data_IF_119520444337
#
_entry.id   IF_119520444337
#
_cell.length_a   1.000
_cell.length_b   1.000
_cell.length_c   1.000
_cell.angle_alpha   90.00
_cell.angle_beta   90.00
_cell.angle_gamma   90.00
#
_symmetry.space_group_name_H-M   'P 1'
#
loop_
_entity.id
_entity.type
_entity.pdbx_description
1 polymer ?
#
# COMPACT_ATOMS: atom_id res chain seq x y z
N UNK A 1 24.29 -17.64 4.22
CA UNK A 1 24.51 -16.40 5.30
C UNK A 1 23.74 -15.86 5.12
N UNK A 2 23.04 -14.67 6.53
CA UNK A 2 22.45 -13.62 6.68
C UNK A 2 22.44 -12.35 5.84
N UNK A 3 21.03 -12.02 5.78
CA UNK A 3 20.91 -10.65 5.19
C UNK A 3 21.65 -9.85 5.52
N UNK A 4 21.46 -8.31 4.76
CA UNK A 4 21.93 -7.19 5.59
C UNK A 4 21.30 -6.16 4.69
N UNK A 5 20.84 -5.65 5.75
CA UNK A 5 19.64 -4.06 5.78
C UNK A 5 20.76 -2.55 5.84
N UNK A 6 20.57 -2.37 4.93
CA UNK A 6 21.16 -1.05 4.41
C UNK A 6 20.12 0.12 4.88
N UNK A 7 20.26 1.04 5.87
CA UNK A 7 19.65 2.05 6.74
C UNK A 7 19.67 3.37 6.35
N UNK A 8 19.36 4.25 6.14
CA UNK A 8 19.11 5.79 5.91
C UNK A 8 19.67 6.49 7.75
N UNK A 9 19.97 7.53 8.06
CA UNK A 9 20.72 7.30 8.67
C UNK A 9 19.80 8.13 9.64
N UNK A 10 18.58 9.14 8.82
CA UNK A 10 17.33 9.60 9.65
C UNK A 10 16.70 8.54 10.31
N UNK A 11 16.82 7.42 9.84
CA UNK A 11 15.56 5.97 10.35
C UNK A 11 16.23 5.70 11.50
N UNK A 12 17.84 6.08 11.68
CA UNK A 12 18.50 5.48 13.02
C UNK A 12 18.00 6.73 14.18
N UNK A 13 18.08 7.93 14.03
CA UNK A 13 17.58 9.07 15.14
C UNK A 13 16.28 9.17 15.12
N UNK A 14 15.08 8.65 14.15
CA UNK A 14 13.87 8.64 14.46
C UNK A 14 13.54 7.76 15.51
N UNK A 15 14.42 5.99 15.28
CA UNK A 15 14.16 5.25 16.36
C UNK A 15 14.48 5.50 17.55
N UNK A 16 15.85 6.40 17.70
CA UNK A 16 16.24 6.79 18.89
C UNK A 16 15.71 7.58 19.56
N UNK A 17 15.02 8.19 19.02
CA UNK A 17 14.27 9.45 19.70
C UNK A 17 13.25 8.92 19.87
N UNK A 18 11.94 8.08 19.14
CA UNK A 18 10.91 7.28 20.01
C UNK A 18 11.34 6.46 20.98
N UNK A 19 12.75 5.50 21.46
CA UNK A 19 13.01 5.25 22.13
C UNK A 19 13.16 5.98 23.32
N UNK A 20 13.65 7.38 23.34
CA UNK A 20 13.82 8.33 24.21
C UNK A 20 12.37 8.91 24.98
N UNK A 21 11.81 9.39 23.89
CA UNK A 21 10.63 9.91 24.11
C UNK A 21 9.35 9.08 25.13
N UNK A 22 9.74 7.72 25.01
CA UNK A 22 8.97 6.74 26.02
C UNK A 22 9.57 5.62 26.75
N UNK A 23 9.29 5.45 27.93
CA UNK A 23 9.35 3.88 28.52
C UNK A 23 8.42 3.01 28.17
N UNK A 24 7.40 3.19 27.19
CA UNK A 24 6.33 1.93 26.71
C UNK A 24 6.70 1.40 25.59
N UNK A 25 6.43 -0.14 25.68
CA UNK A 25 6.21 -0.49 24.16
C UNK A 25 6.13 0.07 22.80
N UNK A 26 6.92 0.12 21.89
CA UNK A 26 6.35 0.81 20.81
C UNK A 26 6.44 -0.17 19.36
N UNK A 27 5.44 -0.21 18.65
CA UNK A 27 5.58 -0.90 17.70
C UNK A 27 5.37 -0.25 16.37
N UNK A 28 6.04 -0.55 15.09
CA UNK A 28 6.09 0.03 14.09
C UNK A 28 6.12 -1.23 12.99
N UNK A 29 6.48 -0.13 11.49
CA UNK A 29 6.69 -1.00 10.33
C UNK A 29 8.36 -0.17 9.54
N UNK A 30 8.68 -0.86 8.77
CA UNK A 30 9.90 -0.43 8.03
C UNK A 30 9.70 -0.64 6.86
N UNK A 31 9.69 0.48 5.64
CA UNK A 31 9.47 0.76 4.09
C UNK A 31 10.75 0.42 3.79
N UNK A 32 10.90 0.36 2.57
CA UNK A 32 11.75 0.49 1.89
C UNK A 32 11.93 -0.86 0.59
N UNK A 33 13.11 -0.80 0.23
CA UNK A 33 13.44 -2.10 -0.81
C UNK A 33 13.80 -3.02 -0.52
N UNK A 34 13.06 -4.37 -1.09
CA UNK A 34 14.11 -5.73 -0.87
C UNK A 34 14.94 -6.12 -2.57
N UNK A 35 16.20 -6.39 -2.42
CA UNK A 35 17.19 -7.07 -3.48
C UNK A 35 17.74 -8.31 -3.14
N UNK A 36 17.72 -9.10 -4.35
CA UNK A 36 18.92 -10.40 -4.02
C UNK A 36 20.16 -9.67 -3.35
N UNK A 37 20.73 -8.78 -3.72
CA UNK A 37 21.79 -8.25 -3.43
C UNK A 37 21.96 -7.92 -2.16
N UNK A 38 20.82 -6.45 -1.97
CA UNK A 38 20.81 -5.47 -0.95
C UNK A 38 19.74 -5.25 -0.37
N UNK A 39 19.11 -4.76 0.92
CA UNK A 39 18.12 -4.66 0.98
C UNK A 39 18.37 -3.27 1.69
N UNK A 40 17.41 -2.65 1.55
CA UNK A 40 17.02 -0.82 1.94
C UNK A 40 16.05 -0.69 2.68
N UNK A 41 16.38 0.20 3.91
CA UNK A 41 15.28 0.58 4.54
C UNK A 41 15.29 2.42 4.74
N UNK A 42 14.68 2.80 3.92
CA UNK A 42 14.46 4.44 3.73
C UNK A 42 13.60 5.22 5.03
N UNK A 43 12.18 4.40 5.77
CA UNK A 43 11.76 4.93 6.21
C UNK A 43 11.36 3.72 7.60
N UNK A 44 10.97 4.31 8.61
CA UNK A 44 10.50 4.13 9.96
C UNK A 44 8.96 4.67 10.38
N UNK A 45 8.03 3.96 10.40
CA UNK A 45 6.77 3.95 11.05
C UNK A 45 6.10 3.90 12.12
N UNK A 46 6.08 4.82 13.41
CA UNK A 46 5.61 4.03 14.21
C UNK A 46 3.75 3.44 14.12
N UNK A 47 3.44 2.72 14.50
CA UNK A 47 2.05 2.35 14.83
C UNK A 47 0.89 3.04 15.32
N UNK A 48 0.36 3.67 14.99
CA UNK A 48 -0.26 4.44 15.39
C UNK A 48 -1.30 3.87 17.06
N UNK A 49 -1.74 4.69 18.02
CA UNK A 49 -2.03 3.98 19.20
C UNK A 49 -3.93 4.50 18.85
N UNK A 50 -4.01 3.06 19.47
CA UNK A 50 -5.50 3.27 19.47
C UNK A 50 -5.94 3.73 20.45
N UNK A 51 -7.41 4.67 19.79
CA UNK A 51 -8.07 5.87 20.70
C UNK A 51 -8.73 5.21 21.56
N UNK A 52 -8.94 3.83 22.28
CA UNK A 52 -9.35 3.18 23.26
C UNK A 52 -8.56 3.41 24.37
N UNK A 53 -6.76 3.11 24.31
CA UNK A 53 -5.74 3.53 24.45
C UNK A 53 -5.43 4.75 25.73
N UNK A 54 -5.78 5.61 24.56
CA UNK A 54 -5.92 7.10 25.18
C UNK A 54 -6.43 7.60 26.12
N UNK A 55 -7.78 7.02 26.63
CA UNK A 55 -8.57 7.55 27.49
C UNK A 55 -8.77 6.24 28.76
N UNK A 56 -7.47 5.51 28.79
CA UNK A 56 -7.83 5.02 29.90
C UNK A 56 -5.98 5.46 31.14
N UNK A 57 -6.61 6.17 32.05
CA UNK A 57 -5.78 6.86 33.11
C UNK A 57 -5.58 5.56 33.78
N UNK A 58 -4.98 4.53 33.19
CA UNK A 58 -4.48 3.66 34.65
C UNK A 58 -3.36 2.91 33.67
N UNK A 59 -2.21 3.19 34.87
CA UNK A 59 -1.35 2.34 35.04
C UNK A 59 -0.73 0.59 35.01
N UNK A 60 -1.10 0.43 33.46
CA UNK A 60 -0.45 -0.93 32.89
C UNK A 60 0.14 -0.69 31.51
N UNK A 61 1.44 -0.10 31.77
CA UNK A 61 1.87 0.19 30.44
C UNK A 61 3.55 -0.82 30.01
N UNK A 62 3.31 -1.38 30.38
CA UNK A 62 4.23 -2.94 29.77
C UNK A 62 4.16 -4.10 29.70
N UNK A 63 2.73 -4.01 29.66
CA UNK A 63 2.03 -5.71 29.18
C UNK A 63 2.39 -5.93 27.73
N UNK A 64 2.50 -6.77 27.48
CA UNK A 64 2.71 -7.20 25.74
C UNK A 64 0.93 -7.50 25.37
N UNK A 65 0.23 -7.45 26.04
CA UNK A 65 -1.24 -7.71 25.82
C UNK A 65 -1.72 -6.37 25.13
N UNK A 66 -1.12 -5.22 24.89
CA UNK A 66 -1.32 -4.01 24.30
C UNK A 66 -0.67 -4.33 22.74
N UNK A 67 -0.16 -5.18 22.20
CA UNK A 67 0.64 -4.95 21.43
C UNK A 67 -1.04 -6.02 20.58
N UNK A 68 -1.76 -5.05 19.45
CA UNK A 68 -2.33 -5.41 18.47
C UNK A 68 -1.66 -6.02 17.12
N UNK A 69 -2.06 -7.50 16.92
CA UNK A 69 -1.61 -7.81 15.55
C UNK A 69 -2.42 -7.33 14.33
N UNK A 70 -3.68 -7.16 14.96
CA UNK A 70 -4.67 -7.25 13.59
C UNK A 70 -4.48 -5.33 13.07
N UNK A 71 -4.82 -4.89 14.28
CA UNK A 71 -4.12 -3.22 14.15
C UNK A 71 -2.98 -2.90 13.13
N UNK A 72 -1.82 -3.55 13.99
CA UNK A 72 -0.74 -3.38 12.85
C UNK A 72 -0.66 -4.26 11.79
N UNK A 73 -1.68 -4.87 11.23
CA UNK A 73 -1.63 -5.39 9.94
C UNK A 73 -2.70 -4.47 9.37
N UNK A 74 -3.63 -4.14 9.78
CA UNK A 74 -4.32 -2.67 9.59
C UNK A 74 -3.60 -1.34 9.13
N UNK A 75 -2.60 -1.00 9.65
CA UNK A 75 -1.61 0.03 9.59
C UNK A 75 -0.81 -0.66 8.54
N UNK A 76 -0.19 -1.88 8.29
CA UNK A 76 0.68 -2.22 6.92
C UNK A 76 -0.33 -2.22 6.02
N UNK A 77 -1.46 -2.54 5.88
CA UNK A 77 -2.23 -2.39 4.85
C UNK A 77 -2.11 -1.27 4.23
N UNK A 78 -3.08 0.13 5.17
CA UNK A 78 -2.96 0.95 5.02
C UNK A 78 -1.19 1.89 4.25
N UNK A 79 -0.64 1.23 5.32
CA UNK A 79 0.93 2.08 4.20
C UNK A 79 1.43 1.09 3.12
N UNK A 80 0.83 0.32 3.31
CA UNK A 80 1.24 -0.48 1.76
C UNK A 80 0.28 0.31 0.43
N UNK A 81 -0.65 0.84 0.42
CA UNK A 81 -1.27 1.81 -0.18
C UNK A 81 -0.53 2.96 -0.60
N UNK A 82 -0.02 3.32 0.22
CA UNK A 82 0.67 4.94 0.57
C UNK A 82 1.93 4.70 -0.28
N UNK A 83 2.71 3.53 -0.41
CA UNK A 83 3.70 3.17 -1.68
C UNK A 83 3.42 3.04 -3.01
N UNK A 84 4.65 3.98 -3.91
CA UNK A 84 5.10 3.18 -5.19
C UNK A 84 5.60 2.56 -5.46
N UNK A 85 5.39 1.62 -6.56
CA UNK A 85 6.18 0.53 -7.28
C UNK A 85 7.16 0.63 -6.82
N UNK A 86 8.36 -0.60 -5.97
CA UNK A 86 9.36 -0.95 -6.02
C UNK A 86 9.56 -0.94 -4.59
N UNK A 87 8.96 0.16 -3.89
CA UNK A 87 8.74 0.33 -2.27
C UNK A 87 7.99 -0.90 -1.69
N UNK A 88 8.34 -1.46 -0.42
CA UNK A 88 6.97 -2.17 0.80
C UNK A 88 8.12 -2.25 1.59
N UNK A 89 6.36 -2.50 2.57
CA UNK A 89 7.11 -2.96 4.04
C UNK A 89 7.73 -4.10 4.35
N UNK A 90 9.14 -3.59 4.60
CA UNK A 90 10.21 -4.64 4.40
C UNK A 90 10.71 -5.37 5.89
N UNK A 91 9.69 -5.08 6.79
CA UNK A 91 9.61 -5.79 7.73
C UNK A 91 9.23 -5.04 9.31
N UNK A 92 8.78 -5.36 9.95
CA UNK A 92 8.03 -4.62 11.73
C UNK A 92 9.32 -4.91 12.56
N UNK A 93 9.20 -3.69 13.05
CA UNK A 93 9.62 -2.95 14.87
C UNK A 93 9.03 -2.98 15.78
N UNK A 94 9.69 -3.40 17.02
CA UNK A 94 9.82 -3.37 18.55
C UNK A 94 10.44 -2.52 19.21
N UNK A 95 9.87 -1.62 19.92
CA UNK A 95 10.86 -1.02 20.92
C UNK A 95 10.50 -1.43 22.61
N UNK A 96 11.08 -2.60 23.17
CA UNK A 96 10.83 -2.71 24.35
C UNK A 96 11.92 -2.33 25.45
N UNK A 97 11.76 -2.77 27.05
CA UNK A 97 12.98 -3.05 28.02
C UNK A 97 13.43 -4.16 27.82
N UNK A 98 14.56 -4.04 28.37
CA UNK A 98 15.66 -5.39 27.98
C UNK A 98 14.82 -6.86 28.73
N UNK A 99 14.45 -6.90 29.83
CA UNK A 99 13.37 -7.86 30.67
C UNK A 99 12.22 -8.65 29.37
N UNK A 100 11.54 -7.80 28.42
CA UNK A 100 11.08 -8.88 27.54
C UNK A 100 11.38 -8.84 26.39
N UNK A 101 13.01 -9.23 26.07
CA UNK A 101 13.22 -9.40 25.14
C UNK A 101 13.64 -10.73 24.63
N UNK A 102 13.18 -12.11 25.10
CA UNK A 102 12.81 -13.30 24.37
C UNK A 102 11.35 -12.99 23.93
N UNK A 103 10.20 -12.89 24.62
CA UNK A 103 8.81 -12.99 24.39
C UNK A 103 8.98 -12.39 23.12
N UNK A 104 9.63 -10.75 22.79
CA UNK A 104 9.27 -9.76 22.06
C UNK A 104 10.09 -10.87 20.19
N UNK A 105 10.73 -11.40 20.48
CA UNK A 105 10.93 -12.05 19.17
C UNK A 105 9.88 -13.32 18.71
N UNK A 106 9.31 -14.04 19.64
CA UNK A 106 8.06 -14.37 19.09
C UNK A 106 6.85 -13.38 18.74
N UNK A 107 6.70 -12.79 19.42
CA UNK A 107 5.94 -11.42 18.88
C UNK A 107 6.03 -11.17 17.48
N UNK A 108 7.23 -10.43 16.99
CA UNK A 108 7.63 -9.86 16.21
C UNK A 108 7.61 -10.99 14.88
N UNK A 109 7.92 -12.29 15.09
CA UNK A 109 7.19 -13.46 14.41
C UNK A 109 5.78 -13.23 14.12
N UNK A 110 5.48 -13.02 14.38
CA UNK A 110 3.33 -13.08 14.77
C UNK A 110 3.17 -12.28 13.78
N UNK A 111 3.59 -10.92 14.23
CA UNK A 111 3.59 -9.54 13.86
C UNK A 111 3.40 -9.91 12.50
N UNK A 112 5.28 -9.98 11.66
CA UNK A 112 5.58 -10.21 10.75
C UNK A 112 4.73 -11.04 9.48
N UNK A 113 4.56 -12.21 9.76
CA UNK A 113 3.43 -12.91 9.20
C UNK A 113 1.83 -12.31 9.15
N UNK A 114 1.30 -11.98 10.11
CA UNK A 114 0.53 -11.79 10.41
C UNK A 114 -0.05 -10.33 8.98
N UNK A 115 0.51 -9.57 9.23
CA UNK A 115 0.89 -8.12 8.35
C UNK A 115 0.85 -9.15 7.04
N UNK A 116 1.88 -9.87 6.59
CA UNK A 116 2.67 -9.97 5.06
C UNK A 116 1.12 -10.47 4.80
N UNK A 117 0.58 -11.83 5.52
CA UNK A 117 -0.69 -12.18 5.24
C UNK A 117 -1.84 -11.40 4.91
N UNK A 118 -1.81 -10.58 5.57
CA UNK A 118 -3.02 -9.13 5.58
C UNK A 118 -2.63 -8.57 3.84
N UNK A 119 -1.78 -8.00 3.83
CA UNK A 119 -1.40 -7.02 2.73
C UNK A 119 -1.30 -7.92 1.56
N UNK A 120 -0.84 -9.02 1.18
CA UNK A 120 -0.97 -10.10 0.58
C UNK A 120 -2.04 -10.72 0.30
N UNK A 121 -3.31 -10.34 1.21
CA UNK A 121 -4.57 -10.90 0.79
C UNK A 121 -5.31 -10.03 -0.42
N UNK A 122 -4.97 -8.49 -0.54
CA UNK A 122 -5.05 -7.82 -1.30
C UNK A 122 -4.45 -7.97 -2.57
N UNK A 123 -3.25 -8.08 -3.01
CA UNK A 123 -2.51 -8.12 -3.72
C UNK A 123 -3.10 -8.89 -5.13
N UNK A 124 -3.25 -8.49 -6.80
CA UNK A 124 -3.69 -9.04 -7.59
C UNK A 124 -2.28 -9.65 -8.57
N UNK A 125 -1.41 -9.69 -7.85
CA UNK A 125 0.17 -10.23 -8.39
C UNK A 125 0.68 -11.16 -7.17
N UNK A 126 1.45 -12.32 -7.59
CA UNK A 126 2.00 -13.09 -6.32
C UNK A 126 3.07 -12.52 -6.48
N UNK A 127 4.03 -13.29 -5.31
CA UNK A 127 5.77 -13.08 -5.40
C UNK A 127 5.90 -14.19 -5.80
N UNK A 128 6.85 -14.23 -6.68
CA UNK A 128 7.93 -15.10 -7.84
C UNK A 128 8.84 -15.71 -6.88
N UNK A 129 9.48 -16.78 -8.06
CA UNK A 129 10.69 -17.38 -7.47
C UNK A 129 11.73 -16.31 -7.26
N UNK A 130 11.96 -15.24 -8.35
CA UNK A 130 13.09 -14.45 -8.65
C UNK A 130 12.88 -13.36 -7.19
N UNK A 131 11.65 -13.37 -6.91
CA UNK A 131 11.55 -12.26 -5.69
C UNK A 131 11.88 -12.47 -4.08
N UNK A 132 12.21 -11.51 -3.32
CA UNK A 132 12.78 -11.79 -2.28
C UNK A 132 11.35 -11.49 -0.91
N UNK A 133 11.35 -12.95 -0.41
CA UNK A 133 10.04 -13.03 0.21
C UNK A 133 10.49 -12.80 1.33
N UNK A 134 12.11 -12.91 1.86
CA UNK A 134 12.86 -12.37 3.46
C UNK A 134 11.86 -10.94 3.67
N UNK A 135 11.30 -11.04 5.16
CA UNK A 135 10.92 -9.91 5.53
C UNK A 135 11.99 -9.51 7.35
N UNK A 136 11.87 -8.21 7.62
CA UNK A 136 12.93 -8.24 8.67
C UNK A 136 11.68 -7.80 9.99
N UNK A 137 12.38 -8.59 11.18
CA UNK A 137 12.40 -8.47 12.45
C UNK A 137 12.98 -7.46 13.35
N UNK A 138 12.87 -6.25 13.95
CA UNK A 138 13.80 -5.52 14.69
C UNK A 138 13.49 -5.42 15.95
N UNK A 139 14.50 -5.63 16.48
CA UNK A 139 13.95 -5.41 18.28
C UNK A 139 15.10 -4.27 18.39
N UNK A 140 14.61 -2.98 19.22
CA UNK A 140 15.38 -2.52 19.75
C UNK A 140 15.31 -2.50 20.87
N UNK A 141 16.25 -2.24 22.32
CA UNK A 141 16.38 -2.42 23.67
C UNK A 141 16.06 -0.73 24.09
N UNK A 142 15.13 0.01 24.72
CA UNK A 142 15.17 1.33 24.71
C UNK A 142 16.66 2.05 26.08
N UNK A 143 16.60 0.97 26.96
CA UNK A 143 17.47 1.12 27.82
C UNK A 143 19.04 1.30 27.19
N UNK A 144 19.38 0.15 26.69
CA UNK A 144 20.83 -0.28 26.12
C UNK A 144 21.03 0.03 25.08
N UNK A 145 20.09 0.44 24.06
CA UNK A 145 20.17 0.83 22.62
C UNK A 145 20.72 -0.25 21.39
N UNK A 146 20.70 -1.64 22.56
CA UNK A 146 20.95 -2.49 21.27
C UNK A 146 20.05 -2.58 20.33
N UNK A 147 20.49 -3.05 19.27
CA UNK A 147 19.37 -3.71 18.03
C UNK A 147 19.82 -5.05 17.93
N UNK A 148 18.45 -5.81 17.96
CA UNK A 148 18.59 -7.07 17.43
C UNK A 148 17.53 -7.25 16.07
N UNK A 149 18.16 -7.46 15.24
CA UNK A 149 18.03 -7.77 13.73
C UNK A 149 17.58 -8.97 13.16
N UNK A 150 17.01 -9.48 12.93
CA UNK A 150 16.42 -11.27 12.47
C UNK A 150 15.46 -10.95 10.77
N UNK A 151 15.78 -12.05 10.30
CA UNK A 151 15.07 -12.30 9.15
C UNK A 151 14.39 -13.44 8.76
N UNK A 152 12.92 -13.24 8.30
CA UNK A 152 12.70 -14.53 8.13
C UNK A 152 11.56 -14.63 6.68
N UNK A 153 11.76 -16.18 6.02
CA UNK A 153 10.87 -16.23 4.70
C UNK A 153 9.47 -16.04 5.22
N UNK A 154 8.83 -15.40 4.24
CA UNK A 154 7.37 -15.25 4.93
C UNK A 154 6.70 -16.10 3.87
N UNK A 155 7.14 -16.66 2.66
CA UNK A 155 6.60 -17.77 1.86
C UNK A 155 6.83 -19.23 2.71
N UNK A 156 7.57 -19.43 3.83
CA UNK A 156 8.01 -20.59 4.50
C UNK A 156 7.01 -20.13 5.83
N UNK A 157 6.13 -20.85 6.72
CA UNK A 157 5.68 -20.39 7.66
C UNK A 157 6.06 -21.50 8.80
N UNK A 158 7.25 -22.62 8.39
CA UNK A 158 7.84 -23.52 9.34
C UNK A 158 9.44 -22.53 9.38
N UNK A 159 9.46 -21.61 8.62
CA UNK A 159 11.38 -20.84 8.73
C UNK A 159 11.97 -20.96 10.05
N UNK A 160 12.81 -21.03 10.32
CA UNK A 160 13.49 -20.28 11.77
C UNK A 160 14.25 -19.05 11.42
N UNK A 161 14.04 -17.93 12.22
CA UNK A 161 14.83 -16.46 12.01
C UNK A 161 16.44 -16.74 11.65
N UNK A 162 16.26 -16.22 11.06
CA UNK A 162 17.97 -15.81 10.38
C UNK A 162 18.67 -14.79 10.78
N UNK A 163 19.85 -14.57 11.84
CA UNK A 163 21.27 -13.22 11.60
C UNK A 163 20.46 -12.55 10.55
N UNK A 164 20.36 -11.43 10.70
CA UNK A 164 20.56 -10.06 9.95
C UNK A 164 21.26 -8.68 9.92
N UNK A 165 22.38 -8.45 9.23
CA UNK A 165 22.85 -7.27 9.78
C UNK A 165 22.11 -5.99 9.55
N UNK A 166 22.36 -5.17 10.64
CA UNK A 166 21.58 -4.15 10.44
C UNK A 166 23.07 -2.72 10.34
N UNK A 167 22.59 -2.02 8.73
CA UNK A 167 24.49 -1.34 8.81
C UNK A 167 23.33 0.08 8.01
N UNK A 168 23.86 1.34 9.04
CA UNK A 168 23.73 2.74 8.62
C UNK A 168 24.36 2.67 7.42
N UNK A 169 23.83 3.17 6.37
CA UNK A 169 24.73 4.05 5.17
C UNK A 169 24.32 5.38 4.61
N UNK A 170 24.96 6.24 4.34
CA UNK A 170 24.81 7.74 4.47
C UNK A 170 24.63 7.86 3.29
N UNK A 171 23.45 8.83 2.74
CA UNK A 171 23.10 9.08 1.27
C UNK A 171 22.25 8.64 0.63
N UNK A 172 21.67 7.06 1.20
CA UNK A 172 20.86 6.33 1.02
C UNK A 172 19.35 6.70 -0.13
N UNK A 173 18.82 7.53 0.54
CA UNK A 173 17.71 8.74 0.10
C UNK A 173 18.27 9.29 -1.31
N UNK A 174 19.23 10.00 -1.27
CA UNK A 174 20.17 10.30 -2.98
C UNK A 174 19.87 8.91 -3.67
N UNK A 175 19.81 8.26 -3.37
CA UNK A 175 20.32 7.45 -4.84
C UNK A 175 19.25 5.91 -5.13
N UNK A 176 18.56 6.70 -5.54
CA UNK A 176 16.93 6.41 -5.98
C UNK A 176 16.91 6.90 -7.62
N UNK A 177 16.32 5.85 -8.04
CA UNK A 177 15.79 6.18 -9.81
C UNK A 177 14.64 6.53 -9.83
N UNK A 178 13.65 7.05 -10.45
CA UNK A 178 12.54 7.61 -10.82
C UNK A 178 12.30 6.34 -11.94
N UNK A 179 10.65 5.79 -11.96
CA UNK A 179 10.09 5.78 -13.49
C UNK A 179 8.66 5.96 -13.69
N UNK A 180 8.49 6.36 -14.20
CA UNK A 180 7.54 7.60 -14.68
C UNK A 180 6.43 6.22 -15.90
N UNK A 181 5.74 6.24 -15.81
CA UNK A 181 4.39 5.96 -16.81
C UNK A 181 3.03 6.23 -16.65
N UNK A 182 2.44 6.62 -18.51
CA UNK A 182 0.87 6.74 -18.06
C UNK A 182 0.22 5.87 -19.04
N UNK A 183 -0.10 4.90 -18.32
CA UNK A 183 -1.43 3.76 -18.81
C UNK A 183 -3.00 4.20 -19.01
N UNK A 184 -3.73 3.99 -20.45
CA UNK A 184 -4.95 4.02 -20.73
C UNK A 184 -5.82 2.77 -19.89
N UNK A 185 -6.79 3.10 -19.28
CA UNK A 185 -7.67 1.99 -18.70
C UNK A 185 -8.55 1.75 -18.88
N UNK A 186 -9.26 0.71 -19.68
CA UNK A 186 -10.65 0.70 -20.38
C UNK A 186 -10.93 -1.04 -19.98
N UNK A 187 -11.18 -1.30 -18.73
CA UNK A 187 -11.60 -2.85 -18.80
C UNK A 187 -13.60 -2.42 -18.32
N UNK A 188 -13.68 -3.58 -19.42
CA UNK A 188 -15.25 -4.23 -18.81
C UNK A 188 -15.48 -5.71 -18.31
N UNK A 189 -16.33 -5.07 -17.09
CA UNK A 189 -16.55 -6.25 -16.40
C UNK A 189 -17.82 -6.92 -15.92
N UNK A 190 -18.60 -7.52 -16.61
CA UNK A 190 -19.72 -8.19 -16.58
C UNK A 190 -20.00 -8.84 -15.06
N UNK A 191 -21.85 -8.76 -14.94
CA UNK A 191 -22.10 -8.90 -13.39
C UNK A 191 -22.61 -10.36 -13.93
N UNK A 192 -22.68 -11.21 -13.65
CA UNK A 192 -23.49 -12.72 -14.13
C UNK A 192 -25.03 -12.49 -13.33
N UNK A 193 -25.63 -12.92 -13.78
CA UNK A 193 -26.93 -13.52 -13.03
C UNK A 193 -27.07 -14.13 -12.20
N UNK A 194 -26.30 -15.33 -11.67
CA UNK A 194 -26.14 -16.36 -10.96
C UNK A 194 -26.26 -15.78 -9.77
N UNK A 195 -27.23 -16.47 -8.49
CA UNK A 195 -27.20 -15.94 -6.86
C UNK A 195 -25.90 -16.26 -6.14
N UNK A 196 -24.76 -17.06 -6.97
CA UNK A 196 -23.71 -17.28 -6.21
C UNK A 196 -22.29 -15.75 -6.40
N UNK A 197 -23.18 -14.89 -7.75
CA UNK A 197 -22.80 -13.49 -7.96
C UNK A 197 -23.04 -12.50 -8.02
N UNK A 198 -23.55 -12.60 -6.58
CA UNK A 198 -24.10 -11.39 -6.18
C UNK A 198 -23.25 -10.61 -5.54
N UNK A 199 -21.89 -11.21 -5.54
CA UNK A 199 -20.50 -9.85 -4.41
C UNK A 199 -20.34 -9.29 -5.49
N UNK A 200 -20.22 -7.66 -5.83
CA UNK A 200 -19.58 -6.75 -6.38
C UNK A 200 -18.01 -7.02 -6.28
N UNK A 201 -17.69 -6.78 -5.13
CA UNK A 201 -16.62 -6.83 -4.85
C UNK A 201 -15.56 -8.33 -5.54
N UNK A 202 -16.06 -9.33 -4.98
CA UNK A 202 -16.12 -10.29 -6.16
C UNK A 202 -15.28 -10.70 -7.10
N UNK A 203 -16.24 -10.31 -8.32
CA UNK A 203 -16.51 -9.99 -9.53
C UNK A 203 -15.76 -9.07 -10.12
N UNK A 204 -15.20 -7.40 -9.12
CA UNK A 204 -14.71 -6.05 -9.61
C UNK A 204 -13.27 -6.78 -9.35
N UNK A 205 -13.09 -8.01 -8.40
CA UNK A 205 -11.83 -8.49 -8.30
C UNK A 205 -11.39 -9.25 -9.04
N UNK A 206 -12.21 -10.69 -9.91
CA UNK A 206 -11.77 -11.07 -10.39
C UNK A 206 -11.82 -10.45 -12.32
N UNK A 207 -12.34 -9.79 -12.46
CA UNK A 207 -12.31 -8.34 -13.34
C UNK A 207 -10.83 -7.56 -13.50
N UNK A 208 -10.44 -7.08 -12.33
CA UNK A 208 -8.77 -6.65 -12.07
C UNK A 208 -8.08 -7.64 -12.28
N UNK A 209 -8.08 -8.69 -12.08
CA UNK A 209 -7.21 -9.87 -11.98
C UNK A 209 -6.90 -10.18 -13.49
N UNK A 210 -8.16 -10.18 -14.14
CA UNK A 210 -7.90 -10.35 -15.82
C UNK A 210 -6.71 -9.14 -15.97
N UNK A 211 -7.24 -8.12 -15.94
CA UNK A 211 -6.38 -6.91 -16.42
C UNK A 211 -4.84 -7.24 -15.88
N UNK A 212 -5.01 -7.59 -14.57
CA UNK A 212 -3.08 -7.35 -13.90
C UNK A 212 -2.40 -8.75 -14.94
N UNK A 213 -2.93 -9.46 -15.16
CA UNK A 213 -2.01 -10.65 -16.08
C UNK A 213 -2.00 -9.66 -17.44
N UNK A 214 -2.87 -9.24 -17.99
CA UNK A 214 -2.50 -8.41 -19.22
C UNK A 214 -1.62 -7.46 -19.08
N UNK A 215 -1.19 -6.90 -17.64
CA UNK A 215 -0.46 -5.67 -17.43
C UNK A 215 1.13 -6.35 -17.07
N UNK A 216 0.94 -7.79 -16.38
CA UNK A 216 2.01 -8.75 -16.44
C UNK A 216 2.48 -9.21 -17.81
N UNK A 217 1.91 -9.57 -18.80
CA UNK A 217 2.12 -9.89 -20.10
C UNK A 217 2.53 -8.71 -21.02
N UNK A 218 2.72 -7.33 -20.33
CA UNK A 218 2.91 -6.31 -21.24
C UNK A 218 4.64 -6.18 -21.62
N UNK A 219 4.44 -5.38 -22.70
CA UNK A 219 6.35 -4.89 -22.97
C UNK A 219 6.09 -3.35 -22.66
N UNK A 220 7.58 -3.27 -22.03
CA UNK A 220 7.72 -2.18 -21.46
C UNK A 220 9.28 -1.31 -21.72
N UNK A 221 8.91 -0.07 -22.63
CA UNK A 221 10.08 0.65 -23.54
C UNK A 221 10.16 1.73 -22.25
N UNK A 222 11.83 1.23 -22.28
CA UNK A 222 12.66 2.51 -21.21
C UNK A 222 13.04 3.34 -21.87
N UNK A 223 13.00 4.49 -22.28
CA UNK A 223 13.32 5.57 -22.66
C UNK A 223 13.02 5.37 -24.31
N UNK A 224 11.95 4.47 -24.73
CA UNK A 224 11.50 4.13 -26.04
C UNK A 224 12.01 2.58 -26.54
N UNK A 225 12.71 2.31 -25.81
CA UNK A 225 13.86 0.54 -25.95
C UNK A 225 13.33 -0.46 -25.22
N UNK A 226 12.61 -1.32 -25.58
CA UNK A 226 12.55 -2.66 -25.18
C UNK A 226 14.04 -3.11 -24.87
N UNK A 227 14.36 -3.91 -23.43
CA UNK A 227 15.83 -3.74 -22.92
C UNK A 227 15.41 -5.38 -22.44
N UNK A 228 16.89 -6.26 -22.35
CA UNK A 228 16.92 -7.86 -22.30
C UNK A 228 16.36 -7.13 -20.51
N UNK A 229 15.86 -8.87 -19.91
CA UNK A 229 15.25 -8.56 -18.60
C UNK A 229 16.90 -8.32 -17.43
N UNK A 230 18.05 -9.07 -17.89
CA UNK A 230 18.99 -9.28 -17.43
C UNK A 230 20.10 -8.24 -17.41
N UNK A 231 19.73 -6.99 -18.38
CA UNK A 231 20.32 -5.99 -18.62
C UNK A 231 20.56 -4.71 -17.54
N UNK A 232 21.85 -4.73 -17.03
CA UNK A 232 21.80 -3.24 -16.35
C UNK A 232 21.12 -2.39 -16.98
N UNK A 233 20.16 -1.78 -15.98
CA UNK A 233 18.90 -0.84 -16.45
C UNK A 233 19.85 0.94 -17.01
N UNK A 234 20.90 0.97 -16.74
CA UNK A 234 21.90 2.15 -17.17
C UNK A 234 22.73 1.81 -18.28
N UNK A 235 22.93 0.70 -18.29
CA UNK A 235 23.69 0.08 -19.35
C UNK A 235 23.90 1.28 -21.10
N UNK A 236 25.37 1.44 -21.25
CA UNK A 236 25.02 2.58 -22.82
C UNK A 236 24.72 4.01 -22.49
N UNK A 237 24.26 4.55 -21.13
CA UNK A 237 24.36 6.00 -20.72
C UNK A 237 26.29 6.56 -20.17
N UNK A 238 26.85 7.27 -20.94
CA UNK A 238 27.99 7.41 -21.06
C UNK A 238 27.67 8.56 -19.99
N UNK A 239 28.20 8.43 -18.42
CA UNK A 239 28.35 9.21 -17.27
C UNK A 239 29.02 10.20 -17.57
N UNK A 240 28.40 11.52 -17.70
CA UNK A 240 28.44 13.03 -17.91
C UNK A 240 29.75 13.34 -16.79
N UNK A 241 30.57 13.31 -17.50
CA UNK A 241 31.85 13.56 -16.31
C UNK A 241 31.89 15.12 -15.98
N UNK A 242 31.12 15.24 -15.25
CA UNK A 242 30.66 15.99 -14.20
C UNK A 242 29.57 16.07 -13.36
N UNK A 243 30.36 16.30 -11.95
CA UNK A 243 29.53 16.22 -10.63
C UNK A 243 28.58 17.46 -10.48
N UNK A 244 27.66 16.81 -10.87
CA UNK A 244 26.25 17.64 -10.36
C UNK A 244 25.73 16.63 -9.59
N UNK A 245 25.41 18.15 -8.36
CA UNK A 245 24.42 16.75 -7.25
C UNK A 245 22.66 16.73 -7.48
N UNK A 246 22.63 15.68 -6.94
CA UNK A 246 21.29 15.54 -6.97
C UNK A 246 19.74 16.36 -7.65
N UNK A 247 20.05 15.78 -9.33
CA UNK A 247 18.94 15.84 -10.03
C UNK A 247 18.24 14.29 -9.74
N UNK A 248 17.21 14.51 -9.76
CA UNK A 248 16.04 12.98 -9.68
C UNK A 248 16.07 12.53 -11.26
N UNK A 249 16.77 11.08 -11.54
CA UNK A 249 16.81 10.98 -12.60
C UNK A 249 15.64 10.07 -12.96
N UNK A 250 14.80 10.44 -13.78
CA UNK A 250 13.30 10.35 -14.12
C UNK A 250 13.80 9.32 -15.26
N UNK A 251 13.20 8.47 -15.80
CA UNK A 251 13.32 7.25 -16.69
C UNK A 251 11.52 7.17 -17.04
N UNK A 252 11.51 7.77 -18.30
CA UNK A 252 9.78 7.89 -18.88
C UNK A 252 9.91 5.88 -19.87
N UNK A 253 8.72 5.26 -19.32
CA UNK A 253 8.50 4.36 -19.60
C UNK A 253 7.09 4.41 -20.09
N UNK A 254 7.28 3.82 -21.56
CA UNK A 254 5.79 3.49 -22.54
C UNK A 254 5.47 1.69 -22.23
N UNK A 255 4.10 1.48 -21.64
CA UNK A 255 4.04 0.28 -21.47
C UNK A 255 2.40 -0.26 -22.47
N UNK A 256 3.42 -1.01 -23.20
CA UNK A 256 2.22 -1.95 -24.92
C UNK A 256 1.99 -3.01 -24.09
N UNK A 257 0.27 -3.12 -24.03
CA UNK A 257 -0.46 -4.03 -23.63
C UNK A 257 -0.66 -4.96 -24.82
N UNK A 258 -0.38 -6.23 -25.09
CA UNK A 258 -0.50 -7.14 -26.16
C UNK A 258 -2.37 -7.09 -26.04
N UNK A 259 -2.41 -6.41 -27.16
CA UNK A 259 -3.96 -7.30 -27.84
C UNK A 259 -4.07 -8.83 -27.75
N UNK A 260 -4.30 -8.88 -27.54
CA UNK A 260 -5.18 -10.65 -26.94
C UNK A 260 -6.15 -11.08 -28.42
N UNK A 261 -4.39 -11.33 -29.19
CA UNK A 261 -5.10 -11.94 -31.08
C UNK A 261 -5.44 -13.32 -30.18
N UNK A 262 -6.19 -13.69 -30.52
CA UNK A 262 -6.22 -15.59 -30.33
C UNK A 262 -5.24 -16.21 -31.33
N UNK A 263 -4.37 -16.90 -30.72
CA UNK A 263 -4.12 -17.84 -31.98
C UNK A 263 -4.72 -18.89 -32.12
N UNK A 264 -5.31 -18.67 -33.70
CA UNK A 264 -5.74 -20.06 -34.39
C UNK A 264 -6.92 -20.84 -33.11
N UNK A 265 -7.87 -20.19 -32.99
CA UNK A 265 -9.65 -20.83 -32.66
C UNK A 265 -10.24 -19.96 -33.43
N UNK A 266 -11.30 -20.79 -33.98
CA UNK A 266 -12.64 -19.92 -34.17
C UNK A 266 -13.17 -18.92 -32.63
N UNK A 267 -13.13 -18.05 -33.25
CA UNK A 267 -13.87 -16.95 -31.96
C UNK A 267 -15.07 -17.23 -31.96
N UNK A 268 -15.54 -18.32 -31.28
CA UNK A 268 -17.45 -18.62 -30.66
C UNK A 268 -17.34 -17.61 -29.60
N UNK A 269 -18.32 -16.44 -30.26
CA UNK A 269 -19.08 -15.14 -29.10
C UNK A 269 -19.48 -16.10 -28.16
N UNK A 270 -19.32 -16.13 -26.52
CA UNK A 270 -19.76 -17.22 -25.68
C UNK A 270 -20.93 -15.35 -25.09
N UNK A 271 -22.36 -16.29 -25.44
CA UNK A 271 -23.68 -15.34 -24.71
C UNK A 271 -23.62 -15.90 -22.98
N UNK A 272 -23.33 -14.17 -22.31
CA UNK A 272 -23.21 -15.07 -20.71
C UNK A 272 -24.61 -13.99 -20.50
N UNK A 273 -25.15 -14.27 -19.29
CA UNK A 273 -26.53 -13.67 -18.76
C UNK A 273 -26.55 -12.64 -17.37
N UNK A 274 -26.35 -11.28 -17.98
CA UNK A 274 -25.68 -10.59 -16.79
C UNK A 274 -26.83 -9.69 -16.10
N UNK A 275 -26.84 -9.61 -14.74
CA UNK A 275 -27.51 -8.55 -13.87
C UNK A 275 -27.15 -6.98 -14.07
N UNK A 276 -25.58 -6.65 -14.74
CA UNK A 276 -25.39 -5.55 -14.33
C UNK A 276 -24.03 -5.44 -15.51
N UNK A 277 -22.88 -4.64 -15.27
CA UNK A 277 -21.74 -4.63 -15.52
C UNK A 277 -20.71 -3.50 -15.13
N UNK A 278 -19.72 -3.43 -14.84
CA UNK A 278 -19.22 -2.65 -14.36
C UNK A 278 -17.86 -2.21 -15.72
N UNK A 279 -18.58 -0.36 -15.56
CA UNK A 279 -16.72 -0.16 -16.69
C UNK A 279 -15.83 0.61 -16.12
N UNK A 280 -14.77 0.64 -15.77
CA UNK A 280 -13.09 1.47 -15.57
C UNK A 280 -13.19 1.88 -16.62
N UNK A 281 -12.81 3.52 -16.92
CA UNK A 281 -12.55 3.91 -18.04
C UNK A 281 -11.33 5.60 -17.38
N UNK A 282 -10.03 5.41 -18.13
CA UNK A 282 -9.23 6.73 -17.29
C UNK A 282 -7.96 6.59 -17.91
N UNK A 283 -6.76 7.49 -17.59
CA UNK A 283 -5.84 7.15 -17.52
C UNK A 283 -4.74 7.00 -15.95
N UNK A 284 -3.88 6.27 -15.71
CA UNK A 284 -3.56 6.07 -14.41
C UNK A 284 -1.59 6.32 -14.62
N UNK A 285 -1.30 7.37 -13.77
CA UNK A 285 -0.32 8.13 -13.74
C UNK A 285 0.60 6.82 -12.83
N UNK A 286 1.88 6.20 -13.26
CA UNK A 286 1.93 5.31 -12.40
C UNK A 286 3.63 5.77 -12.12
N UNK A 287 4.24 5.56 -10.30
CA UNK A 287 5.34 5.73 -10.40
C UNK A 287 6.28 4.21 -9.79
N UNK A 288 7.33 4.24 -10.29
CA UNK A 288 8.40 3.14 -9.40
C UNK A 288 9.42 3.78 -8.83
N UNK A 289 10.03 3.02 -8.22
CA UNK A 289 11.14 3.63 -7.45
C UNK A 289 12.66 2.56 -7.40
N UNK A 290 13.92 2.53 -7.77
CA UNK A 290 14.47 1.22 -7.72
C UNK A 290 15.95 2.24 -7.60
N UNK A 291 16.54 1.27 -6.35
CA UNK A 291 17.82 1.91 -5.68
C UNK A 291 18.97 1.92 -7.03
N UNK A 292 19.61 2.59 -7.23
CA UNK A 292 20.76 2.95 -8.00
C UNK A 292 22.16 2.17 -7.94
N UNK A 293 22.17 0.75 -7.37
CA UNK A 293 23.07 0.13 -7.14
C UNK A 293 22.84 -1.26 -7.92
N UNK A 294 23.29 -0.99 -9.54
CA UNK A 294 23.56 -1.53 -10.38
C UNK A 294 22.06 -2.36 -10.80
N UNK A 295 21.02 -1.71 -10.74
CA UNK A 295 19.75 -2.04 -11.04
C UNK A 295 19.44 -2.91 -12.06
N UNK A 296 18.37 -3.57 -12.57
CA UNK A 296 18.13 -4.66 -13.69
C UNK A 296 17.79 -3.68 -14.29
N UNK A 297 17.00 -4.48 -15.61
CA UNK A 297 15.67 -3.95 -16.40
C UNK A 297 14.85 -4.76 -15.85
N UNK A 298 14.71 -5.93 -15.48
CA UNK A 298 13.57 -7.10 -14.96
C UNK A 298 12.95 -6.04 -13.36
N UNK A 299 13.76 -5.65 -12.31
CA UNK A 299 13.30 -5.19 -11.52
C UNK A 299 12.69 -3.97 -11.70
N UNK A 300 12.84 -2.50 -12.47
CA UNK A 300 12.59 -2.05 -12.77
C UNK A 300 11.15 -1.82 -13.41
N UNK A 301 11.00 -3.15 -14.79
CA UNK A 301 9.47 -3.36 -14.89
C UNK A 301 8.54 -3.72 -13.74
N UNK A 302 9.42 -4.75 -13.00
CA UNK A 302 8.40 -5.29 -11.84
C UNK A 302 8.13 -4.08 -11.01
N UNK A 303 8.90 -3.67 -10.42
CA UNK A 303 8.54 -2.39 -9.74
C UNK A 303 7.17 -1.77 -10.58
N UNK A 304 7.04 -1.70 -11.46
CA UNK A 304 6.45 -0.49 -12.24
C UNK A 304 5.09 -1.22 -12.59
N UNK A 305 5.39 -2.60 -12.92
CA UNK A 305 3.93 -3.42 -12.83
C UNK A 305 2.86 -3.50 -11.84
N UNK A 306 3.56 -3.45 -10.74
CA UNK A 306 3.27 -3.36 -9.25
C UNK A 306 2.39 -2.66 -8.87
N UNK A 307 2.77 -1.14 -9.32
CA UNK A 307 2.29 0.21 -8.85
C UNK A 307 0.99 0.33 -10.30
N UNK A 308 1.22 -0.28 -11.05
CA UNK A 308 0.17 0.29 -12.14
C UNK A 308 -1.01 -0.55 -11.40
N UNK A 309 -0.71 -2.23 -11.32
CA UNK A 309 -1.95 -2.95 -10.62
C UNK A 309 -2.23 -3.08 -9.45
N UNK A 310 -1.46 -2.14 -8.65
CA UNK A 310 -1.78 -1.65 -7.03
C UNK A 310 -2.50 -0.50 -7.21
N UNK A 311 -2.06 0.60 -8.31
CA UNK A 311 -2.99 2.23 -7.98
C UNK A 311 -4.27 1.34 -8.65
N UNK A 312 -4.87 1.11 -9.51
CA UNK A 312 -5.88 0.90 -9.68
C UNK A 312 -6.92 -0.18 -9.18
N UNK A 313 -6.47 -1.13 -8.17
CA UNK A 313 -6.71 -2.10 -7.38
C UNK A 313 -6.85 -1.07 -6.48
N UNK A 314 -6.26 -0.78 -5.72
CA UNK A 314 -6.52 0.16 -4.31
C UNK A 314 -7.46 1.47 -4.89
N UNK A 315 -7.55 2.46 -5.88
CA UNK A 315 -8.63 2.92 -5.91
C UNK A 315 -10.06 2.56 -6.15
N UNK A 316 -10.20 1.30 -6.76
CA UNK A 316 -11.13 0.40 -6.76
C UNK A 316 -11.79 0.33 -5.57
N UNK A 317 -10.94 -0.46 -4.92
CA UNK A 317 -11.28 -0.75 -3.56
C UNK A 317 -11.55 0.34 -2.67
N UNK A 318 -10.65 1.43 -2.56
CA UNK A 318 -11.08 3.10 -1.82
C UNK A 318 -12.69 3.27 -2.03
N UNK A 319 -13.30 3.42 -3.18
CA UNK A 319 -14.14 3.86 -4.15
C UNK A 319 -15.35 2.60 -3.20
N UNK A 320 -15.40 1.09 -3.89
CA UNK A 320 -16.14 0.40 -3.38
C UNK A 320 -16.54 0.11 -1.71
N UNK A 321 -15.25 0.90 -0.82
CA UNK A 321 -15.28 0.96 0.18
C UNK A 321 -16.57 1.97 0.80
N UNK A 322 -16.12 3.12 0.20
CA UNK A 322 -16.82 4.61 0.67
C UNK A 322 -18.30 3.97 -0.15
N UNK A 323 -18.84 3.22 -0.94
CA UNK A 323 -19.99 3.62 -1.66
C UNK A 323 -20.97 2.65 -0.77
N UNK A 324 -19.99 1.44 0.07
CA UNK A 324 -20.98 0.81 1.14
C UNK A 324 -21.19 1.32 2.17
N UNK A 325 -20.17 2.46 2.58
CA UNK A 325 -20.74 3.14 3.49
C UNK A 325 -21.57 3.91 3.60
N UNK A 326 -21.45 5.08 2.61
CA UNK A 326 -22.42 5.63 2.04
C UNK A 326 -23.79 5.92 1.00
N UNK A 327 -24.03 4.34 1.17
CA UNK A 327 -25.06 3.60 1.13
C UNK A 327 -26.66 4.06 1.84
N UNK A 328 -27.40 4.89 1.01
CA UNK A 328 -28.46 5.20 2.47
C UNK A 328 -29.18 4.37 1.76
N UNK A 329 -30.21 3.83 2.23
CA UNK A 329 -31.44 3.21 2.13
C UNK A 329 -32.59 3.94 2.15
N UNK A 330 -32.44 3.67 0.57
CA UNK A 330 -33.67 4.71 0.03
C UNK A 330 -33.36 5.12 -1.05
N UNK A 331 -32.46 5.80 -1.82
CA UNK A 331 -32.30 5.95 -3.03
C UNK A 331 -32.41 4.78 -4.38
N UNK A 332 -33.69 4.19 -4.23
CA UNK A 332 -33.82 3.58 -5.30
C UNK A 332 -33.98 4.16 -6.85
N UNK A 333 -32.99 4.67 -6.98
CA UNK A 333 -32.85 4.57 -8.82
C UNK A 333 -32.00 4.00 -9.40
N UNK A 334 -32.95 3.74 -10.46
CA UNK A 334 -32.16 2.63 -11.45
C UNK A 334 -31.71 3.16 -12.73
N UNK A 335 -30.49 4.41 -12.31
CA UNK A 335 -29.49 5.13 -13.19
C UNK A 335 -28.32 4.56 -12.73
N UNK A 336 -27.88 4.50 -14.33
CA UNK A 336 -26.11 4.47 -14.34
C UNK A 336 -25.80 5.43 -13.40
N UNK A 337 -24.91 4.91 -12.89
CA UNK A 337 -24.07 5.62 -11.72
C UNK A 337 -22.58 5.69 -11.95
N UNK A 338 -22.52 7.26 -12.34
CA UNK A 338 -20.87 7.72 -12.80
C UNK A 338 -20.39 8.09 -11.81
N UNK A 339 -18.92 7.51 -10.61
CA UNK A 339 -17.95 7.53 -9.81
C UNK A 339 -16.84 7.93 -10.24
N UNK A 340 -16.14 9.04 -10.01
CA UNK A 340 -14.57 9.37 -10.10
C UNK A 340 -14.02 8.91 -9.26
N UNK A 341 -12.87 7.77 -9.67
CA UNK A 341 -12.06 7.03 -8.55
C UNK A 341 -11.20 8.31 -7.53
N UNK A 342 -10.69 7.88 -6.59
CA UNK A 342 -9.71 9.04 -6.01
C UNK A 342 -8.00 9.19 -6.34
N UNK A 343 -7.76 10.60 -6.46
CA UNK A 343 -6.63 10.52 -7.36
C UNK A 343 -5.45 10.60 -6.36
N UNK A 344 -4.66 9.88 -6.83
CA UNK A 344 -3.31 10.05 -6.41
C UNK A 344 -2.30 11.49 -5.78
N UNK A 345 -2.34 11.13 -4.36
CA UNK A 345 -1.52 12.80 -4.51
C UNK A 345 -0.50 12.15 -3.45
N UNK A 346 1.11 12.72 -4.51
CA UNK A 346 2.17 12.93 -3.79
C UNK A 346 3.12 13.91 -3.39
N UNK A 347 3.81 13.33 -1.72
CA UNK A 347 4.97 13.75 -1.22
C UNK A 347 6.05 13.34 -0.86
N UNK A 348 7.05 13.73 -0.61
CA UNK A 348 8.73 13.64 -1.01
C UNK A 348 8.41 13.22 0.64
N UNK A 349 9.37 11.92 1.04
CA UNK A 349 10.32 11.71 2.21
C UNK A 349 11.03 12.93 2.38
N UNK A 350 11.14 13.17 4.01
CA UNK A 350 12.29 14.37 3.94
C UNK A 350 13.71 13.87 3.88
N UNK A 351 14.80 14.84 3.22
CA UNK A 351 15.77 14.11 2.79
C UNK A 351 15.76 13.27 1.54
N UNK A 352 14.95 13.34 0.69
CA UNK A 352 14.73 11.96 -0.32
C UNK A 352 14.35 12.84 -1.38
N UNK A 353 14.55 12.09 -3.00
CA UNK A 353 13.83 11.98 -4.21
C UNK A 353 12.86 11.20 -4.53
N UNK A 354 12.37 10.51 -3.48
CA UNK A 354 11.63 9.71 -3.21
C UNK A 354 10.33 9.91 -2.95
N UNK A 355 8.95 10.23 -3.38
CA UNK A 355 7.46 10.49 -3.05
C UNK A 355 7.20 9.26 -2.69
N UNK A 356 6.51 9.21 -1.28
CA UNK A 356 4.94 8.78 -0.89
C UNK A 356 3.99 8.92 -1.70
N UNK A 357 2.99 8.45 -1.59
CA UNK A 357 1.44 8.87 -2.24
C UNK A 357 0.33 8.50 -1.37
N UNK A 358 -0.91 8.81 -1.40
CA UNK A 358 -1.63 8.85 -0.56
C UNK A 358 -3.03 9.18 -1.77
N UNK A 359 -4.60 8.63 -1.13
CA UNK A 359 -5.50 8.91 -2.10
C UNK A 359 -6.45 10.04 -2.06
N UNK A 360 -7.06 10.79 -2.85
CA UNK A 360 -8.19 11.82 -2.46
C UNK A 360 -8.96 11.70 -3.17
N UNK A 361 -10.26 11.94 -2.51
CA UNK A 361 -11.69 12.20 -3.24
C UNK A 361 -11.95 14.04 -3.68
N UNK A 362 -12.75 13.90 -4.52
CA UNK A 362 -13.18 15.21 -4.87
C UNK A 362 -13.43 16.72 -3.71
N UNK A 363 -13.91 15.88 -2.71
CA UNK A 363 -14.13 16.86 -1.64
C UNK A 363 -13.43 16.98 -0.51
N UNK A 364 -12.43 16.28 -0.66
CA UNK A 364 -11.86 15.97 1.00
C UNK A 364 -10.39 17.46 0.23
N UNK A 365 -10.03 18.31 1.87
CA UNK A 365 -9.55 19.28 1.64
C UNK A 365 -7.89 18.69 1.77
N UNK A 366 -7.13 19.75 1.80
CA UNK A 366 -5.20 19.39 1.60
C UNK A 366 -5.49 18.91 2.89
N UNK A 367 -6.03 19.94 3.99
CA UNK A 367 -5.72 19.45 5.20
C UNK A 367 -5.34 18.11 5.76
N UNK A 368 -7.27 17.52 5.32
CA UNK A 368 -7.46 15.86 5.17
C UNK A 368 -6.33 15.10 5.13
N UNK A 369 -5.95 15.25 4.03
CA UNK A 369 -4.37 14.62 3.10
C UNK A 369 -3.57 14.62 4.45
N UNK A 370 -2.99 15.66 4.63
CA UNK A 370 -1.77 16.13 5.82
C UNK A 370 -1.99 15.51 6.98
N UNK A 371 -3.13 15.22 7.62
CA UNK A 371 -3.85 14.85 8.48
C UNK A 371 -3.29 13.25 8.39
N UNK A 372 -4.10 12.96 7.55
CA UNK A 372 -3.64 11.35 7.05
C UNK A 372 -2.28 11.36 6.96
N UNK A 373 -1.08 11.75 6.15
CA UNK A 373 -0.37 11.63 6.48
C UNK A 373 0.52 11.87 7.67
N UNK A 374 0.19 12.16 8.45
CA UNK A 374 0.92 12.36 9.54
C UNK A 374 0.13 11.30 10.78
N UNK A 375 -0.87 10.88 10.38
CA UNK A 375 -1.33 9.68 11.37
C UNK A 375 -0.75 8.20 10.70
N UNK A 376 -0.77 8.59 9.76
CA UNK A 376 -0.27 6.72 8.84
C UNK A 376 0.60 6.93 8.53
N UNK A 377 2.23 7.98 8.45
CA UNK A 377 3.22 8.05 8.56
C UNK A 377 4.59 8.41 9.28
N UNK A 378 3.67 8.56 10.26
CA UNK A 378 4.32 9.49 12.10
C UNK A 378 5.27 10.60 11.10
N UNK A 379 4.85 11.24 10.31
CA UNK A 379 5.35 12.48 9.28
C UNK A 379 4.49 13.55 8.69
N UNK A 380 4.87 14.85 9.74
CA UNK A 380 4.54 16.49 9.19
C UNK A 380 4.78 16.28 7.68
N UNK A 381 3.50 16.68 6.40
CA UNK A 381 3.45 17.31 5.51
C UNK A 381 3.12 18.37 5.29
N UNK A 382 4.10 19.57 4.65
CA UNK A 382 3.82 20.40 4.54
C UNK A 382 2.80 20.61 3.25
N UNK A 383 1.96 21.51 2.83
CA UNK A 383 0.67 21.90 1.76
C UNK A 383 1.67 22.24 0.61
N UNK A 384 2.75 23.06 0.56
CA UNK A 384 3.83 23.21 -1.02
C UNK A 384 4.14 21.97 -1.59
N UNK A 385 4.38 20.90 -0.50
CA UNK A 385 4.92 19.68 -0.90
C UNK A 385 4.01 18.36 -1.30
N UNK A 386 2.84 18.89 -1.78
CA UNK A 386 1.34 17.76 -1.93
C UNK A 386 1.17 18.38 -3.44
N UNK A 387 1.92 16.99 -4.42
CA UNK A 387 1.63 16.95 -5.94
C UNK A 387 0.22 16.12 -6.14
N UNK A 388 -0.51 16.68 -6.63
CA UNK A 388 -1.88 15.72 -6.81
C UNK A 388 -1.74 15.78 -8.38
N UNK A 389 -1.70 14.10 -8.30
CA UNK A 389 -1.67 14.03 -10.23
C UNK A 389 -2.94 13.84 -10.71
N UNK A 390 -2.25 14.65 -12.61
CA UNK A 390 -2.77 15.47 -13.04
C UNK A 390 -3.79 13.77 -13.68
N UNK A 391 -4.79 13.25 -13.29
CA UNK A 391 -5.39 11.64 -14.14
C UNK A 391 -6.92 12.07 -13.80
N UNK A 392 -7.41 11.54 -14.80
CA UNK A 392 -9.25 11.53 -14.43
C UNK A 392 -9.53 9.63 -14.80
N UNK A 393 -10.02 9.27 -13.47
CA UNK A 393 -10.59 8.15 -14.05
C UNK A 393 -11.85 7.63 -13.57
N UNK A 394 -12.66 7.36 -14.26
CA UNK A 394 -14.52 7.06 -14.08
C UNK A 394 -14.28 5.34 -13.82
N UNK A 395 -15.62 5.45 -13.46
CA UNK A 395 -16.28 3.89 -12.84
C UNK A 395 -17.59 4.33 -13.09
N UNK A 396 -18.06 3.55 -14.14
CA UNK A 396 -19.80 3.57 -14.01
C UNK A 396 -20.50 2.25 -13.73
N UNK A 397 -20.94 2.03 -12.74
CA UNK A 397 -21.93 0.74 -12.54
C UNK A 397 -23.17 0.91 -12.77
N UNK A 398 -23.24 -0.36 -13.36
CA UNK A 398 -25.21 -0.70 -13.70
C UNK A 398 -25.21 -1.56 -13.47
N UNK A 399 -26.57 -1.95 -12.81
CA UNK A 399 -27.27 -2.76 -12.16
C UNK A 399 -29.01 -3.12 -12.60
N UNK A 400 -28.94 -4.84 -13.45
CA UNK A 400 -30.48 -3.88 -13.51
C UNK A 400 -31.23 -4.90 -12.48
N UNK A 401 -32.70 -4.35 -12.34
CA UNK A 401 -33.60 -4.84 -11.61
C UNK A 401 -33.75 -6.22 -11.92
N UNK A 402 -33.69 -7.78 -11.30
CA UNK A 402 -34.44 -8.76 -10.94
C UNK A 402 -35.93 -8.09 -10.15
N UNK A 403 -36.90 -9.05 -11.48
CA UNK A 403 -37.87 -9.45 -10.71
C UNK A 403 -38.00 -9.47 -9.35
N UNK A 404 -38.70 -9.33 -8.62
CA UNK A 404 -39.38 -9.32 -7.30
C UNK A 404 -39.75 -10.71 -6.86
N UNK A 405 -39.22 -11.57 -6.40
CA UNK A 405 -39.53 -12.98 -5.69
C UNK A 405 -39.11 -12.56 -4.37
N UNK A 406 -39.86 -12.89 -3.52
CA UNK A 406 -39.99 -12.59 -2.03
C UNK A 406 -39.25 -13.68 -1.45
N UNK A 407 -37.86 -13.99 -1.47
CA UNK A 407 -37.16 -14.40 -0.45
C UNK A 407 -35.59 -13.22 0.11
N UNK A 408 -36.17 -13.24 1.83
CA UNK A 408 -35.82 -12.23 2.25
C UNK A 408 -34.07 -12.83 2.32
N UNK A 409 -33.14 -12.18 1.75
CA UNK A 409 -31.65 -12.41 2.04
C UNK A 409 -31.63 -12.12 3.36
N UNK A 410 -30.71 -13.32 3.91
CA UNK A 410 -30.00 -13.55 5.24
C UNK A 410 -29.32 -12.33 5.68
N UNK A 411 -30.20 -11.00 6.13
CA UNK A 411 -28.88 -9.98 6.68
C UNK A 411 -27.73 -10.41 7.15
N UNK A 412 -26.85 -10.18 6.64
CA UNK A 412 -25.30 -9.52 6.55
C UNK A 412 -25.30 -8.61 8.09
N UNK A 413 -25.23 -8.71 9.03
CA UNK A 413 -25.69 -8.11 10.64
C UNK A 413 -24.73 -7.06 10.30
N UNK A 414 -24.88 -6.14 10.61
CA UNK A 414 -24.50 -4.60 10.98
C UNK A 414 -23.02 -4.81 11.44
N UNK A 415 -22.81 -5.76 12.63
CA UNK A 415 -21.71 -6.51 13.61
C UNK A 415 -20.66 -6.56 12.46
N UNK A 416 -20.38 -7.40 11.77
CA UNK A 416 -19.40 -7.82 10.43
C UNK A 416 -19.24 -6.61 9.76
N UNK A 417 -20.22 -5.92 9.56
CA UNK A 417 -19.59 -5.06 8.18
C UNK A 417 -18.63 -3.88 9.22
N UNK A 418 -19.44 -2.98 10.34
CA UNK A 418 -18.66 -3.08 11.36
C UNK A 418 -17.49 -3.78 11.85
N UNK A 419 -16.69 -5.03 11.71
CA UNK A 419 -15.69 -5.58 11.91
C UNK A 419 -14.84 -5.30 10.95
N UNK A 420 -15.18 -5.66 10.05
CA UNK A 420 -14.89 -5.13 8.18
C UNK A 420 -14.54 -3.51 8.42
N UNK A 421 -14.93 -2.86 8.56
CA UNK A 421 -14.68 -0.79 9.20
C UNK A 421 -13.46 -0.36 9.76
N UNK A 422 -13.78 -1.12 11.20
CA UNK A 422 -13.09 -1.50 12.01
C UNK A 422 -11.30 -1.66 11.66
N UNK A 423 -11.27 -2.61 10.90
CA UNK A 423 -10.34 -3.06 9.66
C UNK A 423 -9.25 -2.20 8.84
N UNK A 424 -10.17 -1.00 8.88
CA UNK A 424 -9.61 0.34 7.92
C UNK A 424 -9.13 1.74 8.52
N UNK A 425 -8.10 1.94 8.78
CA UNK A 425 -7.64 2.77 9.84
C UNK A 425 -7.68 4.08 9.45
N UNK A 426 -7.61 4.35 7.74
CA UNK A 426 -8.38 5.65 7.32
C UNK A 426 -9.51 5.98 7.70
N UNK A 427 -10.75 5.15 7.34
CA UNK A 427 -12.03 5.39 7.71
C UNK A 427 -12.67 5.31 9.31
N UNK A 428 -11.71 4.51 10.84
CA UNK A 428 -12.13 5.18 11.49
C UNK A 428 -11.43 6.28 11.99
N UNK A 429 -10.18 7.06 11.35
CA UNK A 429 -9.67 8.18 11.50
C UNK A 429 -10.74 9.32 10.65
N UNK A 430 -11.01 9.08 9.73
CA UNK A 430 -11.93 10.21 9.04
C UNK A 430 -13.11 10.16 10.17
N UNK A 431 -13.88 8.88 10.22
CA UNK A 431 -14.86 9.25 11.24
C UNK A 431 -15.00 10.08 13.07
N UNK A 432 -13.51 9.91 13.25
CA UNK A 432 -12.95 10.28 14.47
C UNK A 432 -12.91 12.08 14.14
N UNK A 433 -12.14 12.18 13.24
CA UNK A 433 -12.13 13.56 12.66
C UNK A 433 -13.23 14.46 12.58
N UNK A 434 -14.35 13.43 12.32
CA UNK A 434 -15.67 14.17 11.63
C UNK A 434 -16.88 14.82 12.72
N UNK A 435 -16.43 13.03 13.59
CA UNK A 435 -16.77 13.97 15.36
C UNK A 435 -15.97 14.40 16.04
N UNK A 436 -14.99 14.79 16.18
CA UNK A 436 -14.19 15.74 16.78
C UNK A 436 -14.51 17.32 16.24
N UNK A 437 -14.64 17.35 14.65
CA UNK A 437 -14.94 18.77 14.41
C UNK A 437 -16.48 18.89 14.69
N UNK A 438 -17.06 18.07 15.08
CA UNK A 438 -18.97 18.31 15.25
C UNK A 438 -18.89 18.47 16.56
N UNK A 439 -18.03 17.99 18.01
CA UNK A 439 -17.80 18.00 19.44
C UNK A 439 -16.93 19.54 19.26
N UNK A 440 -15.92 20.06 18.68
CA UNK A 440 -15.91 21.45 18.41
C UNK A 440 -17.11 22.34 18.00
N UNK A 441 -17.65 21.93 16.68
CA UNK A 441 -18.15 23.01 16.05
C UNK A 441 -19.69 23.71 17.60
N UNK A 442 -20.16 21.87 18.30
CA UNK A 442 -21.77 22.31 19.19
C UNK A 442 -20.82 23.38 20.56
N UNK A 443 -19.37 23.14 20.72
CA UNK A 443 -18.90 24.13 21.76
C UNK A 443 -18.66 25.48 21.25
N UNK A 444 -18.41 25.25 20.00
CA UNK A 444 -18.13 26.72 19.75
C UNK A 444 -19.42 27.55 19.63
N UNK A 445 -20.82 26.59 19.38
CA UNK A 445 -22.12 27.58 19.61
C UNK A 445 -23.21 27.52 20.82
N UNK A 446 -21.80 27.03 22.05
CA UNK A 446 -23.00 27.45 23.10
C UNK A 446 -22.20 28.34 24.31
N UNK A 447 -21.43 29.13 23.56
CA UNK A 447 -21.20 30.76 24.37
C UNK A 447 -22.20 31.66 23.92
#
# INVERSE_FOLDING_TARGET
>A
MGRSYFVEEAVGQYLSDLSAKSKKIITGLLVGQCSQQRDYVLLAIRTPVKEEESNSSASHHTDLSNIDEEWTAAHARQVTRMLPGGLLVVGVFIISVPELAKEIQNILRKLLFTVEKSVARKRLWSISEEDVSDRMALHLCSTTKKILCRTYDVQDPKCTAKPADWKYQNALSASWLSLECTINVNIHIPLPATLASHNLEKNTRNGLGRWAQQIEDAVFLINGQAREEDADLMEGQKKSRGYMPSATRNLEVRVLTKLMQSTNSRSTATVQICNGYINLKGALKCKAYIHNNKPKVKDAVQALKRDIINTLSDRCEILFEDLLVNEMPGKKNSKREYHILPCRVFTSIVGSNVLLCDYKFGDETIREIQEHFLDMMDQAVQSDDLHIAEEINTVEVSLTKEFQDNTQPKQVTKEMLLLKLHQNMGVVIAVAVAISAIAFSFNYFSD
#
